data_IF_810898679860
#
_entry.id   IF_810898679860
#
_cell.length_a   1.000
_cell.length_b   1.000
_cell.length_c   1.000
_cell.angle_alpha   90.00
_cell.angle_beta   90.00
_cell.angle_gamma   90.00
#
_symmetry.space_group_name_H-M   'P 1'
#
loop_
_entity.id
_entity.type
_entity.pdbx_description
1 polymer ?
#
# COMPACT_ATOMS: atom_id res chain seq x y z
N UNK A 1 -11.37 -24.66 -22.59
CA UNK A 1 -10.76 -24.35 -21.73
C UNK A 1 -10.33 -25.83 -20.80
N UNK A 2 -8.80 -25.60 -20.47
CA UNK A 2 -8.54 -26.81 -19.89
C UNK A 2 -7.77 -26.67 -18.09
N UNK A 3 -8.94 -27.40 -17.55
CA UNK A 3 -8.03 -26.86 -15.86
C UNK A 3 -7.11 -28.09 -15.60
N UNK A 4 -6.16 -27.64 -15.10
CA UNK A 4 -4.64 -27.98 -14.63
C UNK A 4 -5.53 -28.64 -13.73
N UNK A 5 -4.79 -29.69 -12.69
CA UNK A 5 -4.73 -30.42 -11.81
C UNK A 5 -4.28 -29.32 -10.35
N UNK A 6 -3.45 -27.89 -10.70
CA UNK A 6 -3.79 -27.39 -10.02
C UNK A 6 -4.58 -26.02 -9.80
N UNK A 7 -5.72 -26.32 -10.45
CA UNK A 7 -7.01 -25.21 -10.74
C UNK A 7 -6.56 -23.99 -11.46
N UNK A 8 -5.43 -23.91 -11.94
CA UNK A 8 -5.03 -22.76 -13.17
C UNK A 8 -5.82 -23.30 -14.08
N UNK A 9 -6.45 -21.81 -14.94
CA UNK A 9 -7.25 -22.20 -16.08
C UNK A 9 -6.44 -21.67 -17.14
N UNK A 10 -5.74 -22.91 -17.74
CA UNK A 10 -5.11 -22.69 -19.44
C UNK A 10 -5.79 -22.12 -20.53
N UNK A 11 -5.52 -21.30 -21.12
CA UNK A 11 -6.08 -21.31 -22.16
C UNK A 11 -5.89 -22.46 -23.47
N UNK A 12 -6.40 -22.73 -24.24
CA UNK A 12 -6.03 -23.96 -25.43
C UNK A 12 -4.99 -23.32 -26.70
N UNK A 13 -4.98 -22.36 -26.58
CA UNK A 13 -3.62 -21.70 -27.07
C UNK A 13 -2.10 -21.46 -26.45
N UNK A 14 -2.02 -22.31 -25.24
CA UNK A 14 -0.60 -22.14 -24.17
C UNK A 14 -0.45 -20.92 -23.79
N UNK A 15 -1.40 -19.92 -24.33
CA UNK A 15 -0.37 -18.12 -23.54
C UNK A 15 -1.82 -17.97 -22.27
N UNK A 16 -0.70 -17.75 -21.28
CA UNK A 16 -2.41 -17.16 -20.45
C UNK A 16 -2.69 -15.90 -21.00
N UNK A 17 -3.75 -15.98 -20.58
CA UNK A 17 -4.98 -14.74 -20.79
C UNK A 17 -5.20 -13.82 -19.23
N UNK A 18 -4.30 -12.96 -19.55
CA UNK A 18 -4.11 -12.03 -18.33
C UNK A 18 -5.61 -11.58 -18.51
N UNK A 19 -6.29 -11.34 -17.15
CA UNK A 19 -7.13 -10.22 -17.40
C UNK A 19 -7.17 -9.07 -17.99
N UNK A 20 -7.89 -8.43 -18.80
CA UNK A 20 -7.77 -6.95 -19.34
C UNK A 20 -7.82 -5.69 -18.39
N UNK A 21 -7.06 -5.23 -17.98
CA UNK A 21 -6.73 -4.22 -17.08
C UNK A 21 -8.11 -3.07 -17.18
N UNK A 22 -8.80 -2.96 -16.59
CA UNK A 22 -10.10 -2.06 -16.54
C UNK A 22 -9.44 -0.57 -16.52
N UNK A 23 -9.71 0.14 -17.58
CA UNK A 23 -9.19 1.57 -17.56
C UNK A 23 -9.56 1.95 -16.49
N UNK A 24 -8.77 3.34 -16.25
CA UNK A 24 -9.49 4.04 -15.25
C UNK A 24 -10.90 5.07 -15.78
N UNK A 25 -11.28 5.13 -14.68
CA UNK A 25 -12.81 5.55 -14.78
C UNK A 25 -12.42 6.92 -14.61
N UNK A 26 -12.99 8.13 -15.44
CA UNK A 26 -12.25 9.45 -14.84
C UNK A 26 -13.05 9.89 -13.55
N UNK A 27 -12.08 10.42 -12.79
CA UNK A 27 -12.39 10.81 -11.26
C UNK A 27 -12.03 9.22 -10.59
N UNK A 28 -11.25 8.08 -10.51
CA UNK A 28 -10.72 7.40 -10.19
C UNK A 28 -9.17 7.49 -9.44
N UNK A 29 -8.64 8.79 -9.76
CA UNK A 29 -7.15 8.96 -9.93
C UNK A 29 -7.65 10.59 -9.03
N UNK A 30 -6.92 11.13 -7.70
CA UNK A 30 -6.89 12.58 -7.69
C UNK A 30 -5.85 13.16 -8.94
N UNK A 31 -6.37 14.20 -8.82
CA UNK A 31 -5.56 15.18 -10.05
C UNK A 31 -4.12 14.48 -10.19
N UNK A 32 -3.24 14.65 -10.80
CA UNK A 32 -1.60 14.28 -11.21
C UNK A 32 -0.61 15.42 -10.64
N UNK A 33 -1.64 16.83 -10.81
CA UNK A 33 -0.59 18.13 -10.17
C UNK A 33 -1.81 18.44 -9.39
N UNK A 34 -1.13 18.73 -8.76
CA UNK A 34 -1.60 18.91 -6.94
C UNK A 34 -0.50 20.52 -6.60
N UNK A 35 -1.68 21.69 -7.07
CA UNK A 35 -0.66 22.89 -7.33
C UNK A 35 -0.62 23.66 -5.57
N UNK A 36 -1.60 22.69 -4.28
CA UNK A 36 -0.63 23.26 -2.99
C UNK A 36 0.37 22.07 -2.47
N UNK A 37 0.81 21.09 -3.11
CA UNK A 37 1.89 20.84 -2.84
C UNK A 37 3.06 21.23 -4.22
N UNK A 38 4.17 22.16 -3.43
CA UNK A 38 4.73 22.86 -4.75
C UNK A 38 5.42 22.31 -5.33
N UNK A 39 5.81 21.02 -5.15
CA UNK A 39 7.17 20.37 -5.97
C UNK A 39 6.09 19.30 -6.99
N UNK A 40 5.26 19.40 -6.79
CA UNK A 40 4.01 18.24 -8.16
C UNK A 40 4.51 19.09 -9.32
N UNK A 41 4.24 20.76 -9.33
CA UNK A 41 4.66 21.13 -10.58
C UNK A 41 6.14 20.48 -11.06
N UNK A 42 6.76 20.06 -11.07
CA UNK A 42 7.61 19.25 -10.94
C UNK A 42 8.28 17.86 -10.97
N UNK A 43 7.49 17.08 -10.70
CA UNK A 43 7.17 15.41 -10.84
C UNK A 43 6.01 14.90 -11.57
N UNK A 44 4.68 15.40 -11.77
CA UNK A 44 3.97 15.09 -12.11
C UNK A 44 4.03 14.57 -13.52
N UNK A 45 3.20 13.64 -14.06
CA UNK A 45 3.63 13.20 -15.66
C UNK A 45 2.98 14.46 -16.59
N UNK A 46 3.66 14.49 -17.10
CA UNK A 46 3.71 16.07 -18.38
C UNK A 46 3.42 15.39 -19.76
N UNK A 47 3.01 13.89 -20.04
CA UNK A 47 2.15 13.28 -20.88
C UNK A 47 1.35 12.46 -20.50
N UNK A 48 0.03 12.32 -21.20
CA UNK A 48 -0.99 11.12 -21.08
C UNK A 48 -0.56 9.99 -20.15
N UNK A 49 -1.05 9.34 -19.46
CA UNK A 49 -0.78 7.94 -18.10
C UNK A 49 -1.02 7.11 -19.96
N UNK A 50 0.15 5.89 -19.89
CA UNK A 50 -0.36 4.67 -20.30
C UNK A 50 -0.39 3.86 -19.89
N UNK A 51 -1.67 2.86 -20.13
CA UNK A 51 -1.67 1.68 -19.34
C UNK A 51 -0.78 0.39 -20.08
N UNK A 52 -0.28 -0.13 -19.01
CA UNK A 52 0.84 -1.32 -19.55
C UNK A 52 -0.07 -2.52 -18.95
N UNK A 53 -0.19 -3.46 -19.76
CA UNK A 53 -0.58 -5.06 -19.56
C UNK A 53 -0.10 -5.10 -18.51
N UNK A 54 -0.81 -5.86 -17.18
CA UNK A 54 -0.46 -6.82 -16.58
C UNK A 54 0.56 -7.60 -16.77
N UNK A 55 1.58 -8.25 -16.05
CA UNK A 55 2.38 -9.18 -15.75
C UNK A 55 1.94 -10.37 -14.24
N UNK A 56 2.52 -11.20 -14.90
CA UNK A 56 2.25 -12.10 -13.74
C UNK A 56 2.81 -11.57 -12.42
N UNK A 57 4.30 -11.62 -12.68
CA UNK A 57 4.71 -11.24 -11.59
C UNK A 57 4.76 -9.96 -11.25
N UNK A 58 3.38 -8.86 -11.38
CA UNK A 58 3.17 -7.41 -10.87
C UNK A 58 1.78 -8.21 -10.12
N UNK A 59 1.46 -9.08 -10.45
CA UNK A 59 0.05 -9.68 -9.85
C UNK A 59 0.50 -10.80 -8.04
N UNK A 60 1.49 -11.20 -8.24
CA UNK A 60 2.17 -12.29 -7.49
C UNK A 60 2.96 -10.67 -6.14
N UNK A 61 2.45 -10.61 -5.73
CA UNK A 61 3.08 -9.94 -4.75
C UNK A 61 3.68 -10.82 -3.77
N UNK A 62 4.94 -10.63 -2.54
CA UNK A 62 5.41 -11.35 -1.93
C UNK A 62 4.22 -11.92 -1.24
N UNK A 63 4.21 -13.16 -1.28
CA UNK A 63 3.46 -13.72 0.03
C UNK A 63 3.76 -13.47 1.15
N UNK A 64 2.83 -12.56 2.33
CA UNK A 64 3.10 -12.88 3.39
C UNK A 64 2.37 -13.81 4.16
N UNK A 65 2.81 -14.65 4.89
CA UNK A 65 1.76 -15.90 5.68
C UNK A 65 0.70 -14.32 6.64
N UNK A 66 -0.54 -14.96 6.96
CA UNK A 66 -1.61 -14.17 8.14
C UNK A 66 -0.85 -14.28 9.34
N UNK A 67 -0.23 -15.42 9.89
CA UNK A 67 0.37 -15.45 10.75
C UNK A 67 1.52 -14.64 11.39
N UNK A 68 2.20 -14.02 10.26
CA UNK A 68 3.20 -13.34 10.72
C UNK A 68 2.64 -11.59 11.21
N UNK A 69 1.20 -11.40 11.29
CA UNK A 69 0.82 -10.40 11.12
C UNK A 69 -0.41 -10.12 12.51
N UNK A 70 -0.03 -9.36 13.18
CA UNK A 70 -0.57 -9.66 14.52
C UNK A 70 -1.70 -8.22 14.91
N UNK A 71 -2.11 -7.89 16.05
CA UNK A 71 -3.06 -7.19 16.01
C UNK A 71 -2.77 -5.90 16.78
N UNK A 72 -0.97 -6.23 17.41
CA UNK A 72 -0.36 -5.43 18.03
C UNK A 72 0.61 -4.63 16.78
N UNK A 73 0.75 -4.89 15.18
CA UNK A 73 1.18 -4.50 14.72
C UNK A 73 0.49 -2.92 13.99
N UNK A 74 -0.45 -2.87 14.21
CA UNK A 74 -1.39 -2.21 14.04
C UNK A 74 -1.44 -0.81 14.87
N UNK A 75 -0.67 -1.04 15.86
CA UNK A 75 -0.63 0.04 17.09
C UNK A 75 1.07 0.36 17.03
N UNK A 76 1.09 1.45 16.58
CA UNK A 76 2.88 1.86 16.56
C UNK A 76 3.49 2.33 17.79
N UNK A 77 2.19 2.75 18.45
CA UNK A 77 2.66 3.50 19.91
C UNK A 77 2.87 2.03 20.95
N UNK A 78 2.67 0.39 20.67
CA UNK A 78 2.81 -0.17 21.96
C UNK A 78 4.55 -1.10 21.40
N UNK A 79 5.05 -0.89 20.52
CA UNK A 79 6.26 -1.76 19.78
C UNK A 79 6.98 -1.70 20.70
N UNK A 80 7.41 -0.37 21.78
CA UNK A 80 8.90 -0.06 22.43
C UNK A 80 7.56 -0.48 23.86
N UNK A 81 8.65 -0.65 25.30
CA UNK A 81 8.23 -0.77 26.91
C UNK A 81 7.76 0.77 27.41
N UNK A 82 8.62 1.78 26.40
CA UNK A 82 8.62 3.28 26.71
C UNK A 82 7.64 4.45 25.80
N UNK A 83 6.63 5.14 26.18
CA UNK A 83 5.76 5.72 25.50
C UNK A 83 6.60 6.43 24.62
N UNK A 84 5.76 6.79 23.08
CA UNK A 84 6.28 7.52 21.70
C UNK A 84 6.11 9.09 22.72
N UNK A 85 6.81 9.79 21.35
CA UNK A 85 6.58 11.30 22.11
C UNK A 85 5.38 11.81 20.59
N UNK A 86 4.73 12.83 21.72
CA UNK A 86 3.90 13.44 20.38
C UNK A 86 2.56 12.87 20.71
N UNK A 87 1.73 13.69 20.01
CA UNK A 87 0.19 13.54 20.05
C UNK A 87 -0.50 12.13 19.67
N UNK A 88 -1.16 11.04 20.04
CA UNK A 88 -1.75 10.22 19.74
C UNK A 88 -2.55 10.08 18.83
N UNK A 89 -2.85 10.03 17.54
CA UNK A 89 -3.57 10.05 16.47
C UNK A 89 -4.20 8.32 16.00
N UNK A 90 -5.41 8.34 15.53
CA UNK A 90 -6.15 7.45 15.06
C UNK A 90 -6.17 7.47 13.81
N UNK A 91 -5.57 6.59 12.95
CA UNK A 91 -5.78 6.45 11.82
C UNK A 91 -6.60 5.52 10.75
N UNK A 92 -7.80 5.83 10.36
CA UNK A 92 -8.81 5.16 9.86
C UNK A 92 -8.53 4.91 8.16
N UNK A 93 -9.28 4.02 7.51
CA UNK A 93 -9.34 4.06 5.86
C UNK A 93 -10.40 2.88 5.79
N UNK A 94 -10.53 2.37 4.86
CA UNK A 94 -11.00 1.44 3.83
C UNK A 94 -10.34 1.34 2.41
N UNK A 95 -10.17 0.18 1.87
CA UNK A 95 -9.00 -0.56 1.14
C UNK A 95 -10.40 -1.00 -0.04
N UNK A 96 -10.70 -0.16 -1.15
CA UNK A 96 -11.85 -0.67 -1.83
C UNK A 96 -11.44 -1.01 -3.48
N UNK A 97 -11.82 -1.87 -3.91
CA UNK A 97 -11.75 -1.54 -5.85
C UNK A 97 -11.95 -0.76 -6.87
N UNK A 98 -11.70 -1.01 -7.75
CA UNK A 98 -12.28 -0.05 -8.68
C UNK A 98 -13.79 0.12 -9.53
N UNK A 99 -14.39 -0.97 -8.77
CA UNK A 99 -15.63 -1.17 -8.91
C UNK A 99 -16.21 -0.05 -7.11
N UNK A 100 -15.24 0.30 -6.65
CA UNK A 100 -16.07 0.85 -5.18
C UNK A 100 -16.16 -0.29 -4.12
N UNK A 101 -15.89 -1.49 -4.17
CA UNK A 101 -16.62 -2.52 -3.17
C UNK A 101 -14.91 -2.93 -2.31
N UNK A 102 -15.41 -3.03 -1.01
CA UNK A 102 -14.14 -3.76 -0.17
C UNK A 102 -13.42 -4.56 -0.53
N UNK A 103 -12.13 -4.79 -0.07
CA UNK A 103 -11.33 -5.79 -0.53
C UNK A 103 -10.84 -5.64 1.13
N UNK A 104 -11.31 -6.78 1.55
CA UNK A 104 -10.76 -7.78 2.92
C UNK A 104 -9.49 -8.60 2.80
N UNK A 105 -9.20 -8.65 3.92
CA UNK A 105 -7.80 -9.97 4.22
C UNK A 105 -6.45 -9.32 3.34
N UNK A 106 -6.50 -7.70 2.90
CA UNK A 106 -5.58 -7.11 2.56
C UNK A 106 -4.51 -6.35 3.10
N UNK A 107 -3.55 -6.84 3.08
CA UNK A 107 -2.27 -5.79 3.91
C UNK A 107 -2.20 -4.72 3.26
N UNK A 108 -2.08 -3.71 4.67
CA UNK A 108 -1.78 -2.73 4.56
C UNK A 108 -0.91 -2.59 5.30
N UNK A 109 0.23 -1.71 4.72
CA UNK A 109 1.77 -1.13 5.39
C UNK A 109 1.42 0.21 5.96
N UNK A 110 1.98 0.82 7.35
CA UNK A 110 1.97 2.10 7.51
C UNK A 110 3.48 2.32 7.83
N UNK A 111 4.20 3.44 7.33
CA UNK A 111 4.90 4.12 7.22
C UNK A 111 4.98 5.65 7.51
N UNK A 112 5.81 6.14 8.97
CA UNK A 112 5.07 7.36 9.28
C UNK A 112 6.53 7.95 9.87
N UNK A 113 6.46 9.11 9.77
CA UNK A 113 7.73 10.03 10.62
C UNK A 113 7.54 9.70 12.36
N UNK A 114 8.16 10.31 13.06
CA UNK A 114 8.14 10.59 14.73
C UNK A 114 8.04 11.71 15.00
N UNK A 115 7.09 12.16 15.83
CA UNK A 115 6.54 13.77 16.09
C UNK A 115 7.45 14.76 16.11
N UNK A 116 9.18 14.34 15.97
CA UNK A 116 9.54 15.50 15.43
C UNK A 116 10.15 15.27 13.84
N UNK A 117 9.14 14.77 13.04
CA UNK A 117 9.48 14.58 11.26
C UNK A 117 10.53 13.89 10.93
N UNK A 118 10.94 13.14 11.72
CA UNK A 118 12.35 12.16 11.45
C UNK A 118 11.37 10.87 10.77
N UNK A 119 11.74 10.45 10.20
CA UNK A 119 11.82 9.03 9.55
C UNK A 119 13.57 7.79 9.92
N UNK A 120 12.89 6.92 10.51
CA UNK A 120 13.96 5.63 11.00
C UNK A 120 14.55 4.90 9.77
N UNK A 121 15.31 5.63 8.62
CA UNK A 121 16.06 5.00 7.11
C UNK A 121 17.44 5.30 7.15
N UNK A 122 18.07 4.10 6.60
CA UNK A 122 19.64 4.79 6.58
C UNK A 122 20.07 5.94 5.23
N UNK A 123 18.64 6.43 4.46
CA UNK A 123 19.06 7.54 3.77
C UNK A 123 18.42 8.76 4.39
N UNK A 124 17.99 8.75 5.17
CA UNK A 124 16.71 10.33 5.98
C UNK A 124 18.65 10.47 6.85
N UNK A 125 18.18 12.13 6.16
CA UNK A 125 19.41 13.05 7.01
C UNK A 125 18.64 14.16 7.83
N UNK A 126 17.63 14.21 8.02
CA UNK A 126 16.81 15.25 9.06
C UNK A 126 17.75 14.91 10.18
N UNK A 127 17.80 16.73 10.37
CA UNK A 127 18.26 16.92 11.86
C UNK A 127 17.50 16.25 13.32
N UNK A 128 16.27 16.25 13.25
CA UNK A 128 15.58 16.05 13.95
C UNK A 128 15.91 14.73 14.64
N UNK A 129 15.62 14.15 15.90
CA UNK A 129 16.37 13.43 16.88
C UNK A 129 15.45 12.26 16.37
N UNK A 130 16.03 10.82 16.14
CA UNK A 130 14.70 9.34 16.34
C UNK A 130 14.27 9.38 17.88
N UNK A 131 12.98 9.21 18.11
CA UNK A 131 12.32 9.01 19.23
C UNK A 131 12.90 7.26 19.19
N UNK A 132 13.46 7.23 20.28
CA UNK A 132 13.60 5.59 20.67
C UNK A 132 12.19 4.39 20.92
N UNK A 133 11.19 5.32 21.41
CA UNK A 133 10.09 4.15 21.52
C UNK A 133 9.41 4.34 20.38
N UNK A 134 9.26 4.58 18.88
CA UNK A 134 8.66 4.66 17.81
C UNK A 134 9.37 4.30 16.88
N UNK A 135 9.12 3.22 16.22
CA UNK A 135 9.47 2.71 14.70
C UNK A 135 8.88 3.30 13.75
N UNK A 136 8.34 3.57 13.59
CA UNK A 136 7.27 4.51 12.28
C UNK A 136 7.03 3.33 11.63
N UNK A 137 7.02 2.05 11.86
CA UNK A 137 6.72 1.01 10.75
C UNK A 137 5.45 0.51 11.26
N UNK A 138 4.09 -0.11 10.45
CA UNK A 138 3.22 -1.19 11.27
C UNK A 138 2.56 -1.69 10.19
N UNK A 139 1.87 -2.34 10.72
CA UNK A 139 0.93 -3.20 9.24
C UNK A 139 -0.27 -3.51 10.09
N UNK A 140 -1.30 -3.97 9.21
CA UNK A 140 -3.23 -4.08 9.33
C UNK A 140 -3.11 -5.17 8.05
N UNK A 141 -4.41 -5.67 8.91
CA UNK A 141 -4.88 -6.41 7.58
C UNK A 141 -6.58 -6.04 7.66
N UNK A 142 -7.28 -5.80 6.25
CA UNK A 142 -8.62 -5.05 6.28
C UNK A 142 -9.46 -6.22 6.96
N UNK A 143 -10.98 -5.74 7.37
CA UNK A 143 -11.51 -6.72 8.08
C UNK A 143 -12.55 -6.65 6.67
N UNK A 144 -13.56 -7.30 6.76
CA UNK A 144 -14.52 -7.39 6.29
C UNK A 144 -15.51 -6.04 5.50
N UNK A 145 -15.14 -5.20 5.66
CA UNK A 145 -15.62 -3.72 5.68
C UNK A 145 -14.56 -2.94 4.82
N UNK A 146 -13.34 -3.95 4.19
CA UNK A 146 -12.07 -3.15 3.28
C UNK A 146 -11.40 -2.32 4.17
#
# INVERSE_FOLDING_TARGET
>A
VTVSEQGLIVPDSGKLALPEYMKPQPGNHPPLDSPAYKSTGLRHPKKPLVLLPQRLTEVTGPLLGDDLITLQDADLTTQHAGEPQGQRIIVFGQVRDSGGRPVPDTLVEIWQTNAAGRYRHSREHHPAPLDPNFEGVGRAITDQGG
#
